data_IF_693798152585
#
_entry.id   IF_693798152585
#
_cell.length_a   1.000
_cell.length_b   1.000
_cell.length_c   1.000
_cell.angle_alpha   90.00
_cell.angle_beta   90.00
_cell.angle_gamma   90.00
#
_symmetry.space_group_name_H-M   'P 1'
#
loop_
_entity.id
_entity.type
_entity.pdbx_description
1 polymer ?
#
# COMPACT_ATOMS: atom_id res chain seq x y z
N UNK A 1 14.23 -8.95 -8.91
CA UNK A 1 13.10 -7.64 -8.52
C UNK A 1 12.97 -7.16 -7.21
N UNK A 2 13.42 -6.06 -6.51
CA UNK A 2 14.18 -5.89 -5.27
C UNK A 2 12.85 -4.31 -4.97
N UNK A 3 11.89 -4.73 -4.37
CA UNK A 3 10.92 -3.54 -3.58
C UNK A 3 11.50 -3.01 -2.31
N UNK A 4 11.34 -1.54 -2.41
CA UNK A 4 11.36 -0.80 -1.52
C UNK A 4 9.95 -0.47 -0.57
N UNK A 5 9.88 -0.59 0.40
CA UNK A 5 8.79 -0.12 1.17
C UNK A 5 9.10 1.14 1.74
N UNK A 6 8.06 2.35 1.25
CA UNK A 6 8.43 3.59 1.83
C UNK A 6 7.63 3.78 2.70
N UNK A 7 6.14 3.66 2.72
CA UNK A 7 5.11 3.65 3.94
C UNK A 7 4.22 2.97 4.26
N UNK A 8 3.65 2.61 5.39
CA UNK A 8 2.66 1.51 5.82
C UNK A 8 1.70 2.21 6.34
N UNK A 9 0.38 2.83 5.48
CA UNK A 9 -0.80 3.04 6.14
C UNK A 9 -1.55 2.05 6.71
N UNK A 10 -1.72 2.02 8.36
CA UNK A 10 -1.99 0.86 8.81
C UNK A 10 -3.33 1.14 8.87
N UNK A 11 -4.17 -0.79 8.88
CA UNK A 11 -5.41 -0.93 9.10
C UNK A 11 -6.00 -0.21 10.26
N UNK A 12 -7.50 0.90 9.79
CA UNK A 12 -8.43 1.64 10.76
C UNK A 12 -9.60 1.32 10.35
N UNK A 13 -10.55 1.29 11.46
CA UNK A 13 -11.65 0.71 11.69
C UNK A 13 -12.97 1.87 11.13
N UNK A 14 -12.22 2.95 11.09
CA UNK A 14 -12.83 4.01 10.22
C UNK A 14 -12.93 3.93 9.50
N UNK A 15 -11.73 3.81 8.41
CA UNK A 15 -11.30 3.57 6.99
C UNK A 15 -11.96 2.39 6.75
N UNK A 16 -11.38 1.34 7.17
CA UNK A 16 -12.05 -0.19 7.08
C UNK A 16 -11.10 -0.57 6.43
N UNK A 17 -9.83 -0.26 5.77
CA UNK A 17 -8.80 -0.45 4.76
C UNK A 17 -7.39 -0.52 5.14
N UNK A 18 -6.20 -0.96 4.80
CA UNK A 18 -5.11 -0.48 4.76
C UNK A 18 -4.59 -0.32 3.29
N UNK A 19 -3.21 0.21 3.70
CA UNK A 19 -1.93 0.57 2.67
C UNK A 19 -0.91 0.50 2.11
N UNK A 20 -0.43 -0.15 1.30
CA UNK A 20 1.37 0.36 1.60
C UNK A 20 1.52 0.79 0.68
N UNK A 21 2.79 1.42 0.55
CA UNK A 21 3.47 2.24 -0.64
C UNK A 21 4.70 1.61 -1.13
N UNK A 22 5.34 1.13 -2.48
CA UNK A 22 5.92 0.63 -2.33
C UNK A 22 7.10 0.96 -3.65
N UNK A 23 8.44 1.13 -3.44
CA UNK A 23 8.71 1.60 -4.67
C UNK A 23 9.86 0.51 -5.47
N UNK A 24 9.84 0.35 -6.52
CA UNK A 24 10.65 -0.45 -7.58
C UNK A 24 11.65 0.23 -7.44
N UNK A 25 13.22 -0.48 -7.07
CA UNK A 25 14.49 -0.43 -7.08
C UNK A 25 14.66 0.01 -8.36
N UNK A 26 14.55 -0.93 -9.48
CA UNK A 26 14.80 -0.72 -10.86
C UNK A 26 14.09 0.19 -11.52
N UNK A 27 13.14 0.23 -11.37
CA UNK A 27 11.97 1.15 -12.77
C UNK A 27 11.85 2.46 -11.76
N UNK A 28 12.07 2.40 -10.40
CA UNK A 28 11.73 3.88 -9.63
C UNK A 28 10.06 4.09 -9.71
N UNK A 29 9.21 2.94 -10.46
CA UNK A 29 7.87 3.49 -10.29
C UNK A 29 7.40 2.87 -8.43
N UNK A 30 6.72 3.66 -8.43
CA UNK A 30 5.97 4.54 -6.84
C UNK A 30 4.56 3.45 -7.14
N UNK A 31 4.25 2.62 -6.26
CA UNK A 31 2.66 2.04 -6.72
C UNK A 31 2.12 1.98 -4.90
N UNK A 32 0.76 2.34 -5.04
CA UNK A 32 -0.10 2.26 -3.67
C UNK A 32 -0.84 0.84 -3.50
N UNK A 33 -0.50 0.11 -2.95
CA UNK A 33 -1.72 -0.79 -2.96
C UNK A 33 -2.82 -0.91 -1.65
N UNK A 34 -3.58 -1.01 -1.77
CA UNK A 34 -4.94 -0.63 -0.85
C UNK A 34 -5.76 -2.15 -0.60
N UNK A 35 -6.30 -2.60 0.41
CA UNK A 35 -6.65 -3.86 0.40
C UNK A 35 -7.52 -3.48 1.48
N UNK A 36 -9.19 -3.70 1.63
CA UNK A 36 -10.18 -3.36 2.44
C UNK A 36 -11.28 -4.16 2.16
N UNK A 37 -12.12 -4.15 2.98
CA UNK A 37 -13.16 -4.27 2.95
C UNK A 37 -14.34 -3.95 1.67
N UNK A 38 -15.03 -4.59 0.89
CA UNK A 38 -16.11 -4.03 0.39
C UNK A 38 -17.15 -3.67 0.80
N UNK A 39 -17.54 -2.23 0.32
CA UNK A 39 -18.95 -1.58 0.66
C UNK A 39 -20.07 -2.58 0.26
N UNK A 40 -20.53 -3.22 0.73
CA UNK A 40 -22.10 -4.24 0.93
C UNK A 40 -23.19 -3.27 0.83
#
# INVERSE_FOLDING_TARGET
>A
MKYEKLAILEFNSVRKRMSVIIRDSQTKQITLYTKGADST
#
